data_IF_442613467421
#
_entry.id   IF_442613467421
#
_cell.length_a   1.000
_cell.length_b   1.000
_cell.length_c   1.000
_cell.angle_alpha   90.00
_cell.angle_beta   90.00
_cell.angle_gamma   90.00
#
_symmetry.space_group_name_H-M   'P 1'
#
loop_
_entity.id
_entity.type
_entity.pdbx_description
1 polymer ?
#
# COMPACT_ATOMS: atom_id res chain seq x y z
N UNK A 1 23.11 28.05 -13.25
CA UNK A 1 23.11 27.57 -11.92
C UNK A 1 21.65 26.57 -11.51
N UNK A 2 21.73 25.82 -11.00
CA UNK A 2 20.78 24.92 -10.38
C UNK A 2 20.78 25.29 -9.05
N UNK A 3 19.79 25.87 -8.74
CA UNK A 3 19.89 26.39 -7.27
C UNK A 3 19.27 24.63 -6.47
N UNK A 4 20.37 24.61 -5.59
CA UNK A 4 20.37 23.62 -4.54
C UNK A 4 19.04 23.55 -3.43
N UNK A 5 17.78 22.30 -3.49
CA UNK A 5 17.25 23.35 -2.90
C UNK A 5 17.92 22.01 -1.01
N UNK A 6 17.93 23.36 -0.32
CA UNK A 6 18.18 23.67 1.07
C UNK A 6 17.14 23.19 1.88
N UNK A 7 17.36 21.77 3.23
CA UNK A 7 16.13 21.28 3.73
C UNK A 7 16.28 21.35 5.26
N UNK A 8 14.87 21.94 5.90
CA UNK A 8 14.98 21.44 7.44
C UNK A 8 14.16 20.40 7.76
N UNK A 9 14.25 20.07 9.07
CA UNK A 9 13.47 18.96 9.83
C UNK A 9 12.42 19.79 10.20
N UNK A 10 11.08 19.25 10.21
CA UNK A 10 10.21 19.75 10.64
C UNK A 10 9.27 18.79 11.58
N UNK A 11 8.56 18.95 12.51
CA UNK A 11 7.79 17.73 13.01
C UNK A 11 5.99 17.69 11.92
N UNK A 12 5.39 17.06 11.59
CA UNK A 12 4.39 16.35 10.99
C UNK A 12 3.57 15.54 11.38
N UNK A 13 2.00 16.37 11.46
CA UNK A 13 0.99 15.34 12.20
C UNK A 13 0.11 14.38 10.82
N UNK A 14 0.39 13.44 10.52
CA UNK A 14 -0.24 12.53 10.23
C UNK A 14 -1.63 11.69 10.58
N UNK A 15 -2.53 11.78 9.74
CA UNK A 15 -3.99 11.29 10.14
C UNK A 15 -3.97 10.11 9.51
N UNK A 16 -4.80 9.28 10.34
CA UNK A 16 -5.54 7.78 9.97
C UNK A 16 -6.90 8.26 10.12
N UNK A 17 -7.90 6.82 9.43
CA UNK A 17 -8.96 6.31 9.81
C UNK A 17 -8.97 4.92 10.43
N UNK A 18 -9.74 4.52 11.34
CA UNK A 18 -9.65 3.01 12.20
C UNK A 18 -11.14 2.16 12.17
N UNK A 19 -11.02 1.28 10.90
CA UNK A 19 -12.05 -0.12 11.35
C UNK A 19 -11.43 -1.09 12.39
N UNK A 20 -12.16 -0.97 13.55
CA UNK A 20 -11.17 -2.15 14.50
C UNK A 20 -12.62 -3.41 14.41
N UNK A 21 -12.47 -4.64 14.53
CA UNK A 21 -13.18 -6.09 14.93
C UNK A 21 -14.10 -5.77 15.96
N UNK A 22 -14.95 -6.61 15.81
CA UNK A 22 -15.70 -6.95 16.83
C UNK A 22 -14.85 -7.62 18.15
N UNK A 23 -14.12 -8.67 17.83
CA UNK A 23 -13.07 -9.34 18.25
C UNK A 23 -11.48 -9.21 17.66
N UNK A 24 -10.84 -9.12 18.63
CA UNK A 24 -9.10 -8.63 18.23
C UNK A 24 -8.51 -9.72 18.83
N UNK A 25 -8.02 -10.67 18.57
CA UNK A 25 -7.12 -11.64 18.43
C UNK A 25 -5.75 -12.24 18.37
N UNK A 26 -4.86 -13.31 18.49
CA UNK A 26 -3.56 -13.47 18.10
C UNK A 26 -3.84 -13.30 16.26
N UNK A 27 -4.72 -13.88 15.82
CA UNK A 27 -4.91 -14.02 14.60
C UNK A 27 -5.33 -12.82 13.63
N UNK A 28 -5.64 -11.80 14.20
CA UNK A 28 -6.56 -10.58 13.60
C UNK A 28 -5.08 -10.03 12.58
N UNK A 29 -4.97 -9.40 11.91
CA UNK A 29 -4.59 -8.60 10.43
C UNK A 29 -4.68 -7.52 11.00
N UNK A 30 -3.50 -6.41 10.98
CA UNK A 30 -3.09 -5.13 10.78
C UNK A 30 -3.32 -5.04 9.33
N UNK A 31 -3.79 -3.81 8.73
CA UNK A 31 -3.95 -4.01 7.47
C UNK A 31 -3.76 -2.41 7.43
N UNK A 32 -2.89 -2.15 6.80
CA UNK A 32 -2.17 -0.07 6.73
C UNK A 32 -2.82 0.20 5.00
N UNK A 33 -3.85 0.49 5.18
CA UNK A 33 -4.68 0.55 3.54
C UNK A 33 -4.06 2.20 2.70
N UNK A 34 -3.79 2.54 1.84
CA UNK A 34 -3.26 3.90 1.44
C UNK A 34 -3.98 4.13 -0.28
N UNK A 35 -4.73 5.34 0.02
CA UNK A 35 -5.61 5.58 -0.67
C UNK A 35 -4.58 6.45 -2.30
N UNK A 36 -5.37 5.97 -3.79
CA UNK A 36 -4.44 6.60 -5.01
C UNK A 36 -4.35 8.07 -4.31
N UNK A 37 -3.94 9.01 -5.87
CA UNK A 37 -3.50 10.37 -5.78
C UNK A 37 -5.25 10.61 -6.49
N UNK A 38 -5.27 11.86 -5.59
CA UNK A 38 -6.46 12.82 -5.86
C UNK A 38 -7.63 12.33 -4.98
N UNK A 39 -7.44 11.02 -4.05
CA UNK A 39 -8.31 10.39 -3.32
C UNK A 39 -8.17 10.79 -1.40
N UNK A 40 -9.13 10.00 -0.71
CA UNK A 40 -8.88 10.20 0.60
C UNK A 40 -9.03 9.03 1.57
N UNK A 41 -8.55 9.00 2.55
CA UNK A 41 -9.23 7.59 3.74
C UNK A 41 -10.02 7.16 4.00
N UNK A 42 -11.34 8.01 3.74
CA UNK A 42 -12.85 7.63 3.35
C UNK A 42 -13.24 6.66 2.87
N UNK A 43 -12.60 6.90 1.65
CA UNK A 43 -12.69 6.68 0.05
C UNK A 43 -12.35 4.89 0.33
N UNK A 44 -10.93 5.12 0.58
CA UNK A 44 -9.55 3.66 0.61
C UNK A 44 -10.26 3.12 1.80
N UNK A 45 -10.59 3.20 2.79
CA UNK A 45 -11.55 2.78 3.94
C UNK A 45 -12.78 1.86 3.54
N UNK A 46 -13.39 2.36 3.03
CA UNK A 46 -15.07 1.77 2.47
C UNK A 46 -14.70 1.09 1.68
N UNK A 47 -13.72 1.19 0.65
CA UNK A 47 -12.71 -0.25 -0.24
C UNK A 47 -12.04 -0.99 0.13
N UNK A 48 -12.20 -0.84 1.34
CA UNK A 48 -10.38 -1.80 2.17
C UNK A 48 -11.50 -2.99 2.68
N UNK A 49 -11.80 -2.22 3.65
CA UNK A 49 -12.79 -3.25 4.55
C UNK A 49 -13.34 -4.17 4.43
N UNK A 50 -14.45 -4.02 3.40
CA UNK A 50 -14.90 -5.09 2.28
C UNK A 50 -13.59 -6.50 1.70
N UNK A 51 -13.21 -5.67 1.39
CA UNK A 51 -11.97 -6.57 0.22
C UNK A 51 -11.08 -6.88 1.30
N UNK A 52 -10.90 -7.08 2.75
CA UNK A 52 -9.58 -7.66 3.39
C UNK A 52 -10.52 -8.51 4.34
N UNK A 53 -12.34 -8.24 4.73
CA UNK A 53 -12.68 -8.81 5.26
C UNK A 53 -12.81 -7.86 6.61
N UNK A 54 -13.50 -7.63 7.59
CA UNK A 54 -14.02 -7.12 8.88
C UNK A 54 -13.88 -7.67 9.88
N UNK A 55 -13.21 -8.85 10.07
CA UNK A 55 -12.28 -9.06 11.09
C UNK A 55 -11.19 -9.14 10.93
N UNK A 56 -10.57 -7.74 10.23
CA UNK A 56 -9.35 -7.16 10.20
C UNK A 56 -9.22 -5.94 10.97
N UNK A 57 -8.30 -5.42 11.61
CA UNK A 57 -7.94 -3.94 11.72
C UNK A 57 -7.50 -3.62 10.28
N UNK A 58 -8.44 -2.52 10.09
CA UNK A 58 -7.94 -1.30 8.97
C UNK A 58 -7.57 0.01 9.38
N UNK A 59 -6.29 0.41 8.91
CA UNK A 59 -5.83 1.78 9.06
C UNK A 59 -6.07 2.31 8.05
N UNK A 60 -6.76 3.26 7.70
CA UNK A 60 -6.54 3.86 6.25
C UNK A 60 -6.15 5.63 6.47
N UNK A 61 -4.91 5.59 5.77
CA UNK A 61 -3.67 6.52 6.29
C UNK A 61 -3.91 7.59 5.20
N UNK A 62 -3.91 8.58 5.74
CA UNK A 62 -3.98 10.09 4.71
C UNK A 62 -2.57 10.31 4.24
N UNK A 63 -2.58 10.56 2.65
CA UNK A 63 -1.71 10.86 2.00
C UNK A 63 -1.20 12.43 2.57
N UNK A 64 0.26 12.68 2.64
CA UNK A 64 0.75 14.10 3.13
C UNK A 64 0.42 15.18 2.48
N UNK A 65 0.19 15.25 0.93
CA UNK A 65 -0.29 16.75 0.68
C UNK A 65 -1.73 16.59 0.54
N UNK A 66 -2.05 17.62 0.71
CA UNK A 66 -3.42 18.17 0.48
C UNK A 66 -3.99 18.96 -0.83
N UNK A 67 -4.79 19.19 -1.32
CA UNK A 67 -5.13 20.47 -2.55
C UNK A 67 -6.34 20.03 -3.16
N UNK A 68 -7.45 21.02 -3.35
CA UNK A 68 -7.80 20.99 -3.92
C UNK A 68 -8.20 20.15 -5.35
N UNK A 69 -8.92 19.52 -5.61
CA UNK A 69 -9.24 18.62 -6.79
C UNK A 69 -9.96 19.24 -7.65
N UNK A 70 -10.61 20.19 -7.57
CA UNK A 70 -11.58 21.36 -8.35
C UNK A 70 -10.49 22.24 -8.46
N UNK A 71 -9.52 22.36 -8.36
CA UNK A 71 -8.31 23.31 -8.69
C UNK A 71 -9.19 24.84 -7.65
N UNK A 72 -9.89 24.51 -7.31
CA UNK A 72 -10.74 26.04 -6.85
C UNK A 72 -11.30 25.74 -5.10
N UNK A 73 -11.02 26.75 -4.21
CA UNK A 73 -11.16 26.00 -2.56
C UNK A 73 -13.13 26.51 -2.51
N UNK A 74 -13.49 27.03 -3.05
CA UNK A 74 -14.69 27.33 -3.63
C UNK A 74 -15.94 26.03 -3.06
N UNK A 75 -14.86 24.65 -3.58
CA UNK A 75 -15.84 23.34 -3.92
C UNK A 75 -15.97 22.88 -2.80
N UNK A 76 -15.18 22.73 -1.66
CA UNK A 76 -13.99 22.76 -0.54
C UNK A 76 -13.79 20.90 -0.64
N UNK A 77 -13.58 20.70 -2.23
CA UNK A 77 -13.03 19.30 -2.62
C UNK A 77 -11.61 18.54 -2.41
N UNK A 78 -11.37 18.35 -1.45
CA UNK A 78 -9.61 17.88 -0.86
C UNK A 78 -9.62 16.52 -1.33
N UNK A 79 -8.44 16.46 -2.11
CA UNK A 79 -7.56 15.34 -2.45
C UNK A 79 -6.63 15.52 -1.48
N UNK A 80 -5.60 13.92 -1.46
CA UNK A 80 -4.15 13.83 -1.22
C UNK A 80 -3.41 12.80 -2.42
N UNK A 81 -2.16 13.32 -1.69
CA UNK A 81 -1.73 12.76 -2.43
C UNK A 81 -0.21 11.93 -1.58
N UNK A 82 0.76 11.41 -2.16
CA UNK A 82 1.97 10.68 -1.42
C UNK A 82 3.35 11.46 -1.82
N UNK A 83 2.88 11.88 -2.79
CA UNK A 83 4.33 13.05 -3.56
C UNK A 83 4.14 13.17 -5.08
N UNK A 84 4.72 13.92 -5.97
CA UNK A 84 5.11 13.96 -6.84
C UNK A 84 6.48 13.53 -7.63
N UNK A 85 6.71 13.49 -8.59
CA UNK A 85 8.23 13.46 -9.19
C UNK A 85 9.22 14.30 -8.93
N UNK A 86 8.93 15.25 -8.17
CA UNK A 86 9.63 16.77 -7.97
C UNK A 86 10.30 16.13 -6.13
N UNK A 87 11.46 16.20 -6.31
CA UNK A 87 12.18 15.57 -4.77
C UNK A 87 11.40 14.29 -4.61
N UNK A 88 11.49 13.67 -5.43
CA UNK A 88 10.91 11.87 -5.29
C UNK A 88 11.60 11.07 -3.91
N UNK A 89 12.78 11.24 -3.87
CA UNK A 89 13.57 11.02 -2.49
C UNK A 89 12.99 11.79 -1.42
N UNK A 90 12.90 12.76 -1.01
CA UNK A 90 11.86 13.36 0.09
C UNK A 90 10.51 12.55 0.14
N UNK A 91 9.63 12.71 -0.45
CA UNK A 91 8.35 11.85 -1.16
C UNK A 91 8.83 10.37 -0.22
N UNK A 92 9.36 9.65 -0.92
CA UNK A 92 9.96 8.13 -0.79
C UNK A 92 10.18 8.49 0.75
N UNK A 93 11.19 8.77 1.61
CA UNK A 93 11.10 9.06 2.77
C UNK A 93 10.06 9.26 3.77
N UNK A 94 9.23 10.88 3.50
CA UNK A 94 8.42 11.19 4.32
C UNK A 94 7.39 9.94 4.51
N UNK A 95 7.14 9.28 2.71
CA UNK A 95 6.06 8.05 2.71
C UNK A 95 6.36 7.14 3.76
N UNK A 96 7.98 6.14 4.07
CA UNK A 96 8.22 5.59 4.79
C UNK A 96 7.90 5.78 6.42
N UNK A 97 8.68 6.70 6.67
CA UNK A 97 7.89 7.86 8.23
C UNK A 97 7.06 7.06 8.91
N UNK A 98 5.79 8.57 7.60
CA UNK A 98 4.30 7.92 7.95
C UNK A 98 4.26 6.33 8.13
N UNK A 99 4.29 5.88 7.37
CA UNK A 99 3.32 4.29 7.03
C UNK A 99 4.30 3.22 8.29
N UNK A 100 5.51 3.59 8.63
CA UNK A 100 6.06 2.99 9.53
C UNK A 100 5.68 3.57 11.33
N UNK A 101 5.69 4.84 11.65
CA UNK A 101 5.44 5.29 12.70
C UNK A 101 3.71 4.76 12.72
N UNK A 102 2.71 5.02 11.93
CA UNK A 102 2.02 4.27 12.27
C UNK A 102 1.17 3.07 12.31
N UNK A 103 2.55 1.85 12.02
CA UNK A 103 2.19 0.58 12.16
C UNK A 103 2.93 0.38 13.67
N UNK A 104 4.09 0.60 13.75
CA UNK A 104 4.52 0.98 15.18
C UNK A 104 3.49 1.09 16.35
N UNK A 105 2.66 2.43 16.27
CA UNK A 105 1.90 2.94 17.23
C UNK A 105 0.39 1.48 16.90
N UNK A 106 0.46 1.01 15.86
CA UNK A 106 -1.38 0.28 16.15
C UNK A 106 -0.66 -1.16 16.40
N UNK A 107 0.79 -1.66 15.78
CA UNK A 107 1.29 -3.00 16.39
C UNK A 107 1.20 -2.99 18.18
N UNK A 108 1.71 -1.95 18.92
CA UNK A 108 1.88 -1.67 20.20
C UNK A 108 0.65 -1.88 20.59
N UNK A 109 -0.38 -1.01 20.25
CA UNK A 109 -1.82 -0.57 20.85
C UNK A 109 -2.96 -1.96 21.04
N UNK A 110 -2.09 -2.97 19.54
CA UNK A 110 -3.15 -4.03 19.61
C UNK A 110 -2.34 -5.36 19.81
N UNK A 111 -1.29 -5.43 20.07
CA UNK A 111 -0.23 -6.36 20.22
C UNK A 111 0.11 -7.19 18.96
N UNK A 112 -0.19 -7.02 18.08
CA UNK A 112 -0.21 -7.19 16.72
C UNK A 112 1.25 -7.15 15.67
N UNK A 113 1.84 -8.27 15.53
CA UNK A 113 3.30 -8.50 15.29
C UNK A 113 3.23 -7.97 13.60
N UNK A 114 4.65 -6.98 13.40
CA UNK A 114 4.97 -7.16 11.88
C UNK A 114 4.88 -8.24 10.74
N UNK A 115 5.01 -9.46 11.37
CA UNK A 115 4.40 -10.22 10.35
C UNK A 115 2.86 -10.72 9.99
N UNK A 116 1.88 -9.84 11.27
CA UNK A 116 0.33 -9.93 10.84
C UNK A 116 0.06 -8.98 10.67
N UNK A 117 1.21 -7.71 9.65
CA UNK A 117 0.78 -6.30 9.40
C UNK A 117 0.73 -6.66 7.78
N UNK A 118 0.00 -5.95 7.00
CA UNK A 118 0.20 -6.00 5.82
C UNK A 118 -0.40 -4.20 5.40
N UNK A 119 0.59 -4.22 4.05
CA UNK A 119 0.35 -3.08 3.32
C UNK A 119 -0.60 -3.50 2.19
N UNK A 120 -1.02 -2.22 2.34
CA UNK A 120 -2.32 -2.43 1.40
C UNK A 120 -2.43 -0.96 0.14
N UNK A 121 -1.53 -0.81 -1.12
CA UNK A 121 -1.81 0.46 -2.08
C UNK A 121 -2.73 0.07 -2.82
N UNK A 122 -3.50 1.66 -3.54
CA UNK A 122 -4.52 1.60 -4.21
C UNK A 122 -3.46 2.80 -5.41
N UNK A 123 -3.17 2.21 -6.74
CA UNK A 123 -2.38 3.68 -7.70
C UNK A 123 -1.31 4.30 -7.16
N UNK A 124 -0.96 5.30 -6.91
CA UNK A 124 0.39 6.20 -6.47
C UNK A 124 1.03 5.24 -5.04
N UNK A 125 0.30 4.95 -4.20
CA UNK A 125 1.18 4.86 -3.00
C UNK A 125 1.94 3.11 -3.65
N UNK A 126 1.24 2.32 -4.20
CA UNK A 126 1.57 0.59 -4.60
C UNK A 126 3.38 0.82 -4.72
N UNK A 127 4.24 1.83 -5.80
CA UNK A 127 5.55 1.60 -5.79
C UNK A 127 6.01 2.13 -4.53
N UNK A 128 5.81 3.17 -4.10
CA UNK A 128 6.05 3.09 -2.81
C UNK A 128 5.89 2.47 -1.64
N UNK A 129 5.13 1.83 -1.78
CA UNK A 129 5.19 0.41 -0.41
C UNK A 129 5.96 -0.55 -1.14
N UNK A 130 6.41 -1.15 -2.50
CA UNK A 130 7.57 -1.87 -2.67
C UNK A 130 8.80 -0.94 -2.06
N UNK A 131 9.16 0.00 -2.55
CA UNK A 131 9.95 0.53 -2.17
C UNK A 131 10.24 -0.14 -0.15
N UNK A 132 9.47 0.91 0.05
CA UNK A 132 9.56 0.53 1.98
C UNK A 132 9.97 -1.44 2.06
N UNK A 133 8.93 -1.82 1.55
CA UNK A 133 9.69 -3.21 1.91
C UNK A 133 10.79 -3.53 0.99
N UNK A 134 11.19 -3.42 0.44
CA UNK A 134 12.62 -3.43 -0.09
C UNK A 134 13.35 -2.70 0.64
N UNK A 135 13.59 -1.74 1.28
CA UNK A 135 14.11 -1.32 2.53
C UNK A 135 14.48 -1.55 3.78
N UNK A 136 12.93 -1.86 4.14
CA UNK A 136 12.74 -2.42 5.18
C UNK A 136 11.91 -3.57 5.31
N UNK A 137 12.61 -4.68 4.87
CA UNK A 137 11.73 -5.76 4.84
C UNK A 137 11.12 -6.49 6.32
N UNK A 138 11.98 -6.00 7.12
CA UNK A 138 10.93 -6.40 8.58
C UNK A 138 9.39 -5.63 9.06
N UNK A 139 9.27 -4.45 7.76
CA UNK A 139 8.35 -3.35 8.24
C UNK A 139 6.49 -4.06 8.06
N UNK A 140 6.81 -5.31 7.26
CA UNK A 140 4.96 -6.16 7.12
C UNK A 140 5.24 -7.68 6.72
N UNK A 141 4.48 -8.25 7.13
CA UNK A 141 4.37 -9.67 6.90
C UNK A 141 3.42 -10.01 5.48
N UNK A 142 3.03 -9.02 4.88
CA UNK A 142 2.28 -8.98 3.22
C UNK A 142 2.27 -7.69 2.67
N UNK A 143 2.21 -7.60 1.28
CA UNK A 143 1.63 -6.64 0.57
C UNK A 143 0.89 -6.54 -0.36
N UNK A 144 -0.23 -6.11 -0.47
CA UNK A 144 -1.38 -5.81 -1.91
C UNK A 144 -1.20 -4.86 -2.12
N UNK A 145 -0.35 -4.79 -3.83
CA UNK A 145 -0.43 -4.27 -4.94
C UNK A 145 -2.24 -3.64 -5.79
N UNK A 146 -2.53 -3.08 -5.55
CA UNK A 146 -3.41 -2.60 -6.99
C UNK A 146 -3.38 -1.61 -7.87
N UNK A 147 -3.40 -1.81 -8.98
CA UNK A 147 -3.37 -0.93 -10.12
C UNK A 147 -2.27 -0.20 -9.97
N UNK A 148 -0.93 -0.04 -9.88
CA UNK A 148 -0.13 0.57 -9.12
C UNK A 148 1.27 -0.06 -9.76
N UNK A 149 2.34 0.52 -10.45
CA UNK A 149 3.36 0.41 -10.96
C UNK A 149 4.38 -0.32 -10.07
N UNK A 150 5.60 -0.98 -10.04
CA UNK A 150 6.48 -1.42 -9.64
C UNK A 150 8.05 -0.59 -10.08
N UNK A 151 8.37 0.04 -8.97
CA UNK A 151 9.33 0.96 -9.21
C UNK A 151 10.34 1.19 -10.24
N UNK A 152 10.90 1.81 -10.95
CA UNK A 152 11.90 1.81 -12.35
C UNK A 152 13.44 1.13 -11.88
N UNK A 153 13.76 1.38 -10.33
CA UNK A 153 14.49 1.12 -9.68
C UNK A 153 14.27 -0.38 -8.87
N UNK A 154 13.66 -1.04 -8.99
CA UNK A 154 13.27 -1.89 -7.92
C UNK A 154 14.56 -3.31 -8.06
N UNK A 155 15.18 -3.12 -9.38
CA UNK A 155 15.86 -4.30 -9.30
C UNK A 155 17.61 -3.79 -8.66
N UNK A 156 17.74 -2.32 -8.15
CA UNK A 156 18.89 -2.15 -7.98
C UNK A 156 19.40 -2.92 -6.86
N UNK A 157 21.13 -3.04 -6.56
CA UNK A 157 21.29 -3.40 -5.75
C UNK A 157 20.70 -3.04 -3.86
N UNK A 158 20.15 -1.94 -3.71
CA UNK A 158 19.99 -1.27 -2.66
C UNK A 158 18.73 -1.89 -1.51
N UNK A 159 18.17 -2.31 -2.91
CA UNK A 159 17.12 -2.70 -2.01
C UNK A 159 17.21 -4.36 -1.66
N UNK A 160 16.83 -4.55 -0.45
CA UNK A 160 17.23 -6.22 -0.12
C UNK A 160 15.93 -7.52 -0.39
N UNK A 161 16.25 -8.69 -0.40
CA UNK A 161 15.13 -9.92 -0.28
C UNK A 161 14.17 -9.56 0.67
N UNK A 162 12.79 -9.36 -0.20
CA UNK A 162 11.63 -9.59 0.43
C UNK A 162 11.10 -10.87 1.08
N UNK A 163 10.23 -11.39 2.27
CA UNK A 163 10.49 -12.38 2.41
C UNK A 163 8.51 -12.11 2.51
N UNK A 164 8.08 -10.87 2.67
CA UNK A 164 6.86 -10.79 2.63
C UNK A 164 6.34 -11.26 1.41
N UNK A 165 5.12 -12.02 1.09
CA UNK A 165 4.13 -12.56 0.15
C UNK A 165 3.78 -11.34 -1.03
N UNK A 166 3.79 -11.05 -1.85
CA UNK A 166 3.24 -9.51 -2.59
C UNK A 166 2.09 -10.51 -3.55
N UNK A 167 1.19 -9.69 -3.15
CA UNK A 167 -0.54 -9.84 -3.99
C UNK A 167 -0.49 -8.53 -5.38
N UNK A 168 -0.21 -8.52 -6.18
CA UNK A 168 -0.66 -7.53 -7.84
C UNK A 168 -1.48 -7.95 -8.21
N UNK A 169 -2.61 -6.49 -8.20
CA UNK A 169 -3.90 -6.87 -9.39
C UNK A 169 -3.55 -5.52 -10.06
N UNK A 170 -3.52 -5.83 -11.22
CA UNK A 170 -3.50 -4.90 -12.36
C UNK A 170 -5.40 -5.14 -13.19
N UNK A 171 -5.27 -4.24 -13.99
CA UNK A 171 -5.88 -3.91 -15.05
C UNK A 171 -5.76 -4.03 -16.35
N UNK A 172 -6.62 -4.60 -17.35
CA UNK A 172 -6.01 -4.69 -18.80
C UNK A 172 -6.35 -3.58 -19.29
N UNK A 173 -7.21 -2.72 -19.06
CA UNK A 173 -7.37 -0.98 -19.82
C UNK A 173 -6.87 -0.13 -19.04
N UNK A 174 -5.99 -0.42 -17.96
CA UNK A 174 -5.40 0.78 -17.58
C UNK A 174 -5.42 1.80 -18.11
N UNK A 175 -5.65 2.86 -18.01
CA UNK A 175 -4.64 4.19 -18.87
C UNK A 175 -3.33 4.60 -18.65
N UNK A 176 -3.17 4.37 -16.75
CA UNK A 176 -1.91 5.13 -16.54
C UNK A 176 -0.67 3.38 -16.57
N UNK A 177 -1.13 2.67 -16.32
CA UNK A 177 -0.17 0.69 -16.34
C UNK A 177 -0.96 -0.13 -17.48
N UNK A 178 -0.89 0.04 -19.00
CA UNK A 178 -0.76 -0.10 -20.11
C UNK A 178 -0.76 -2.02 -19.98
N UNK A 179 -1.17 -2.71 -20.46
CA UNK A 179 -1.46 -4.42 -20.43
C UNK A 179 0.59 -4.48 -20.75
N UNK A 180 1.00 -4.17 -22.03
CA UNK A 180 2.23 -4.51 -21.57
C UNK A 180 3.50 -4.35 -21.22
N UNK A 181 3.32 -3.19 -20.27
CA UNK A 181 4.22 -2.78 -19.30
C UNK A 181 3.81 -4.11 -17.66
N UNK A 182 2.49 -4.12 -17.70
CA UNK A 182 1.85 -4.63 -16.79
C UNK A 182 2.36 -5.82 -16.48
N UNK A 183 2.43 -6.70 -17.16
CA UNK A 183 2.66 -8.37 -17.73
C UNK A 183 4.20 -8.47 -17.64
N UNK A 184 4.95 -7.51 -17.17
CA UNK A 184 6.12 -7.81 -17.09
C UNK A 184 6.78 -7.59 -15.35
N UNK A 185 5.26 -7.27 -14.23
CA UNK A 185 5.58 -6.96 -12.95
C UNK A 185 5.98 -8.09 -12.12
N UNK A 186 5.61 -9.38 -12.45
CA UNK A 186 5.42 -10.86 -11.91
C UNK A 186 7.05 -10.54 -11.65
N UNK A 187 7.89 -11.01 -12.75
CA UNK A 187 9.10 -11.36 -12.94
C UNK A 187 9.88 -9.93 -12.79
N UNK A 188 9.75 -8.71 -12.55
CA UNK A 188 10.22 -7.78 -11.88
C UNK A 188 10.24 -7.88 -10.32
N UNK A 189 9.01 -8.11 -9.94
CA UNK A 189 8.94 -8.12 -8.73
C UNK A 189 9.52 -9.24 -7.47
N UNK A 190 9.72 -10.37 -8.64
CA UNK A 190 10.37 -11.38 -8.07
C UNK A 190 11.78 -11.38 -8.11
N UNK A 191 12.91 -10.37 -8.97
CA UNK A 191 13.59 -10.02 -8.22
C UNK A 191 14.24 -10.09 -7.01
N UNK A 192 13.68 -9.54 -6.03
CA UNK A 192 13.55 -8.89 -4.39
C UNK A 192 12.54 -10.11 -4.14
N UNK A 193 11.34 -10.70 -4.73
CA UNK A 193 10.51 -11.64 -3.59
C UNK A 193 9.95 -12.78 -3.71
N UNK A 194 10.24 -13.81 -3.34
CA UNK A 194 9.94 -15.30 -3.66
C UNK A 194 8.56 -15.05 -3.47
N UNK A 195 7.67 -14.85 -3.07
CA UNK A 195 6.27 -15.20 -3.13
C UNK A 195 5.11 -14.07 -3.92
N UNK A 196 5.08 -14.34 -5.10
CA UNK A 196 4.65 -13.42 -5.78
C UNK A 196 3.47 -13.68 -6.61
N UNK A 197 1.77 -13.10 -6.16
CA UNK A 197 0.76 -13.75 -6.92
C UNK A 197 0.65 -12.47 -8.02
N UNK A 198 0.32 -12.99 -9.11
CA UNK A 198 0.01 -11.82 -9.93
C UNK A 198 -1.66 -12.03 -10.76
N UNK A 199 -2.64 -10.90 -10.85
CA UNK A 199 -3.53 -11.63 -11.42
C UNK A 199 -3.56 -10.44 -12.57
N UNK A 200 -4.48 -10.42 -13.59
CA UNK A 200 -4.90 -9.25 -14.67
C UNK A 200 -6.31 -9.39 -15.16
N UNK A 201 -6.97 -8.42 -14.51
CA UNK A 201 -8.62 -8.27 -14.49
C UNK A 201 -8.94 -7.60 -15.48
N UNK A 202 -9.93 -7.75 -16.50
CA UNK A 202 -10.38 -7.11 -17.36
C UNK A 202 -11.15 -5.26 -16.60
N UNK A 203 -11.19 -4.39 -17.13
CA UNK A 203 -11.57 -2.61 -17.16
C UNK A 203 -10.46 -2.00 -16.97
N UNK A 204 -10.96 -0.96 -16.75
CA UNK A 204 -9.86 0.67 -16.18
C UNK A 204 -9.68 1.01 -15.00
N UNK A 205 -8.62 1.62 -15.13
CA UNK A 205 -7.45 2.24 -13.57
C UNK A 205 -9.07 2.47 -12.39
N UNK A 206 -9.48 1.52 -12.03
CA UNK A 206 -10.22 1.20 -10.50
C UNK A 206 -9.95 0.49 -9.60
N UNK A 207 -10.49 0.21 -8.95
CA UNK A 207 -10.76 -0.46 -7.70
C UNK A 207 -11.46 -1.47 -8.25
N UNK A 208 -11.10 -3.07 -8.35
CA UNK A 208 -11.51 -4.26 -8.97
C UNK A 208 -12.93 -4.58 -7.69
N UNK A 209 -14.18 -4.62 -8.20
CA UNK A 209 -14.74 -5.34 -7.44
C UNK A 209 -14.42 -6.67 -7.49
N UNK A 210 -13.96 -7.99 -7.87
CA UNK A 210 -13.62 -9.02 -7.75
C UNK A 210 -12.30 -9.27 -7.12
N UNK A 211 -11.47 -7.75 -6.60
CA UNK A 211 -10.44 -8.08 -5.63
C UNK A 211 -10.76 -8.78 -4.29
N UNK A 212 -12.04 -8.68 -3.99
CA UNK A 212 -12.32 -9.06 -3.01
C UNK A 212 -12.04 -10.74 -2.90
N UNK A 213 -12.72 -11.01 -3.51
CA UNK A 213 -11.94 -13.01 -3.61
C UNK A 213 -11.02 -13.14 -3.27
N UNK A 214 -10.10 -12.45 -4.64
CA UNK A 214 -8.69 -13.10 -4.46
C UNK A 214 -7.75 -12.34 -3.42
N UNK A 215 -8.47 -11.26 -2.95
CA UNK A 215 -7.59 -10.43 -1.51
C UNK A 215 -7.80 -11.81 0.06
N UNK A 216 -9.37 -12.21 -0.17
CA UNK A 216 -9.13 -13.26 0.97
C UNK A 216 -8.67 -14.29 0.93
N UNK A 217 -8.83 -15.47 -0.81
CA UNK A 217 -8.14 -16.40 -1.08
C UNK A 217 -6.50 -16.01 -0.73
N UNK A 218 -5.71 -14.96 -1.07
CA UNK A 218 -4.55 -14.89 -0.74
C UNK A 218 -4.45 -14.89 0.62
N UNK A 219 -5.31 -13.77 1.43
CA UNK A 219 -5.12 -13.71 3.05
C UNK A 219 -5.12 -15.13 3.65
N UNK A 220 -5.89 -16.02 3.34
CA UNK A 220 -6.26 -17.28 3.63
C UNK A 220 -4.89 -18.05 3.37
N UNK A 221 -4.27 -18.35 2.40
CA UNK A 221 -3.29 -18.58 2.06
C UNK A 221 -1.69 -17.97 2.70
N UNK A 222 -2.11 -16.90 2.88
CA UNK A 222 -0.71 -16.52 3.70
C UNK A 222 -0.24 -16.66 4.88
N UNK A 223 -2.16 -16.02 5.59
CA UNK A 223 -2.07 -15.68 7.07
C UNK A 223 -3.20 -17.11 7.78
N UNK A 224 -3.68 -17.71 6.92
CA UNK A 224 -4.68 -18.78 7.33
C UNK A 224 -3.47 -19.81 8.26
N UNK A 225 -4.17 -20.74 9.13
CA UNK A 225 -3.71 -21.37 9.80
C UNK A 225 -3.35 -22.80 9.02
N UNK A 226 -2.40 -22.84 8.40
CA UNK A 226 -2.21 -24.37 8.51
C UNK A 226 -2.63 -25.27 8.61
N UNK A 227 -3.70 -26.07 8.62
CA UNK A 227 -4.60 -27.56 9.15
C UNK A 227 -3.40 -28.39 9.69
N UNK A 228 -2.98 -28.73 10.35
CA UNK A 228 -1.97 -28.86 10.91
C UNK A 228 -1.65 -30.58 10.31
N UNK A 229 -0.81 -30.88 9.63
CA UNK A 229 -0.83 -32.13 8.97
C UNK A 229 -0.86 -33.03 10.25
N UNK A 230 -2.35 -34.26 10.29
CA UNK A 230 -1.66 -35.48 11.39
C UNK A 230 -0.90 -35.75 11.36
#
# INVERSE_FOLDING_TARGET
MMENLETVQVSFESGYLLHIPQHVDARTLLVLTLHGYGSNPEVMLRLSVPAVGDDCIVASLRGPNQYYTSGSPATDEVGYNWGTRRHGDLNIRLHHEIVRAVAAQLQARFGIPAARTVLMGFSQPVGLNYRLIGTHPESAGGVIGICGGVPKDWEEAKYHSVAAPILHISRSEDEFFPTDVVRGFPDRLRHHAADVEFHLLPGAHRFPSKARGIIQDWRERVFGQRRGAP
#
